data_IF_007987916597
#
_entry.id   IF_007987916597
#
_cell.length_a   1.000
_cell.length_b   1.000
_cell.length_c   1.000
_cell.angle_alpha   90.00
_cell.angle_beta   90.00
_cell.angle_gamma   90.00
#
_symmetry.space_group_name_H-M   'P 1'
#
loop_
_entity.id
_entity.type
_entity.pdbx_description
1 polymer ?
#
# COMPACT_ATOMS: atom_id res chain seq x y z
N UNK A 1 16.50 -17.17 -9.20
CA UNK A 1 16.44 -17.44 -10.55
C UNK A 1 16.87 -15.96 -11.01
N UNK A 2 17.79 -16.20 -12.06
CA UNK A 2 18.96 -15.44 -12.62
C UNK A 2 17.89 -14.16 -13.19
N UNK A 3 18.23 -12.81 -13.26
CA UNK A 3 17.24 -11.94 -14.08
C UNK A 3 18.51 -11.78 -15.52
N UNK A 4 17.93 -12.87 -16.48
CA UNK A 4 18.90 -12.53 -17.83
C UNK A 4 18.42 -11.14 -18.27
N UNK A 5 18.72 -10.36 -18.68
CA UNK A 5 18.91 -9.63 -19.75
C UNK A 5 19.45 -9.76 -21.15
N UNK A 6 18.91 -10.24 -21.99
CA UNK A 6 19.26 -10.69 -22.97
C UNK A 6 18.68 -9.26 -24.36
N UNK A 7 19.74 -8.43 -24.52
CA UNK A 7 19.77 -7.60 -25.60
C UNK A 7 19.56 -8.43 -26.89
N UNK A 8 18.27 -8.45 -27.78
CA UNK A 8 18.11 -8.59 -28.85
C UNK A 8 17.56 -7.57 -29.97
N UNK A 9 18.41 -6.85 -30.63
CA UNK A 9 18.45 -5.75 -31.25
C UNK A 9 17.83 -6.51 -32.94
N UNK A 10 16.36 -6.34 -33.19
CA UNK A 10 15.81 -6.79 -34.22
C UNK A 10 14.79 -5.48 -34.75
N UNK A 11 14.41 -4.54 -35.06
CA UNK A 11 13.38 -4.00 -35.91
C UNK A 11 12.46 -4.54 -36.69
N UNK A 12 11.44 -4.34 -36.15
CA UNK A 12 10.03 -4.55 -37.24
C UNK A 12 9.05 -3.90 -36.72
N UNK A 13 8.69 -2.68 -37.34
CA UNK A 13 7.63 -2.20 -36.97
C UNK A 13 6.32 -3.03 -37.88
N UNK A 14 5.14 -3.39 -36.53
CA UNK A 14 3.62 -3.67 -37.04
C UNK A 14 2.84 -3.56 -35.81
N UNK A 15 2.69 -2.09 -36.12
CA UNK A 15 1.34 -1.43 -35.03
C UNK A 15 0.14 -2.67 -35.27
N UNK A 16 -0.06 -3.79 -34.56
CA UNK A 16 -0.96 -4.46 -33.93
C UNK A 16 -1.61 -3.84 -33.16
N UNK A 17 -2.90 -2.84 -32.95
CA UNK A 17 -3.69 -2.55 -31.48
C UNK A 17 -3.67 -3.75 -30.57
N UNK A 18 -3.02 -3.68 -29.54
CA UNK A 18 -3.34 -4.79 -28.31
C UNK A 18 -4.49 -4.48 -27.90
N UNK A 19 -5.28 -5.31 -28.16
CA UNK A 19 -6.94 -5.00 -27.73
C UNK A 19 -6.81 -5.79 -26.40
N UNK A 20 -6.60 -5.30 -24.94
CA UNK A 20 -6.57 -5.74 -23.77
C UNK A 20 -7.54 -6.83 -23.74
N UNK A 21 -6.63 -7.92 -23.76
CA UNK A 21 -7.30 -9.42 -23.10
C UNK A 21 -8.13 -9.12 -21.78
N UNK A 22 -9.05 -9.02 -21.32
CA UNK A 22 -9.90 -9.03 -20.37
C UNK A 22 -9.41 -10.75 -19.96
N UNK A 23 -8.18 -11.09 -18.92
CA UNK A 23 -8.55 -12.22 -18.62
C UNK A 23 -9.35 -12.18 -17.49
N UNK A 24 -10.86 -12.94 -18.13
CA UNK A 24 -11.46 -13.04 -17.07
C UNK A 24 -11.34 -13.67 -15.61
N UNK A 25 -11.57 -13.09 -14.46
CA UNK A 25 -10.98 -13.61 -13.29
C UNK A 25 -11.57 -15.12 -12.57
N UNK A 26 -10.47 -16.19 -12.78
CA UNK A 26 -10.99 -17.24 -12.39
C UNK A 26 -11.59 -17.94 -11.17
N UNK A 27 -11.49 -16.12 -10.13
CA UNK A 27 -12.48 -16.40 -9.29
C UNK A 27 -13.70 -15.74 -9.40
N UNK A 28 -14.97 -16.07 -8.43
CA UNK A 28 -16.44 -15.87 -8.62
C UNK A 28 -16.61 -14.43 -7.80
N UNK A 29 -17.16 -13.33 -8.97
CA UNK A 29 -17.50 -12.33 -8.12
C UNK A 29 -17.78 -12.32 -6.56
N UNK A 30 -17.10 -11.44 -5.91
CA UNK A 30 -17.34 -10.64 -4.32
C UNK A 30 -17.95 -9.71 -4.65
N UNK A 31 -19.01 -9.25 -3.33
CA UNK A 31 -20.11 -8.33 -3.43
C UNK A 31 -20.19 -7.96 -2.06
N UNK A 32 -20.61 -6.59 -1.19
CA UNK A 32 -20.88 -6.25 -0.31
C UNK A 32 -19.45 -6.52 0.40
N UNK A 33 -19.90 -5.93 1.88
CA UNK A 33 -18.82 -5.62 2.66
C UNK A 33 -18.26 -7.32 3.44
N UNK A 34 -16.69 -7.60 3.28
CA UNK A 34 -15.91 -8.81 3.69
C UNK A 34 -16.16 -8.66 5.45
N UNK A 35 -16.88 -9.46 6.01
CA UNK A 35 -16.42 -9.44 7.32
C UNK A 35 -15.68 -10.56 8.00
N UNK A 36 -14.71 -10.11 9.06
CA UNK A 36 -14.41 -10.83 9.74
C UNK A 36 -14.68 -11.21 11.00
N UNK A 37 -15.58 -12.09 11.16
CA UNK A 37 -16.34 -12.35 12.47
C UNK A 37 -15.39 -13.36 13.82
N UNK A 38 -15.35 -12.99 14.94
CA UNK A 38 -14.23 -13.97 15.75
C UNK A 38 -12.95 -14.39 15.42
N UNK A 39 -12.21 -13.30 14.77
CA UNK A 39 -11.07 -13.18 14.20
C UNK A 39 -10.46 -12.15 15.47
N UNK A 40 -9.95 -12.74 16.53
CA UNK A 40 -9.27 -12.16 17.73
C UNK A 40 -8.09 -11.29 17.57
N UNK A 41 -8.16 -10.29 17.39
CA UNK A 41 -6.59 -9.60 17.55
C UNK A 41 -6.11 -9.37 15.46
N UNK A 42 -7.25 -9.54 14.56
CA UNK A 42 -6.42 -9.65 13.27
C UNK A 42 -6.18 -8.24 13.38
N UNK A 43 -6.52 -7.24 13.28
CA UNK A 43 -6.61 -5.50 12.81
C UNK A 43 -5.84 -5.84 11.27
N UNK A 44 -6.84 -5.77 10.67
CA UNK A 44 -6.24 -5.82 9.21
C UNK A 44 -6.00 -4.43 8.66
N UNK A 45 -4.60 -3.99 8.59
CA UNK A 45 -4.31 -2.72 7.92
C UNK A 45 -4.15 -2.35 6.11
N UNK A 46 -3.67 -3.76 5.73
CA UNK A 46 -3.47 -3.75 4.33
C UNK A 46 -4.27 -5.10 4.18
N UNK A 47 -4.53 -5.06 2.42
CA UNK A 47 -4.76 -6.32 2.24
C UNK A 47 -4.87 -6.55 0.13
N UNK A 48 -4.27 -7.67 0.07
CA UNK A 48 -4.38 -7.79 -1.55
C UNK A 48 -4.64 -9.18 -1.68
N UNK A 49 -5.73 -8.90 -3.18
CA UNK A 49 -6.33 -10.28 -3.08
C UNK A 49 -5.72 -11.07 -4.36
N UNK A 50 -5.43 -12.25 -4.30
CA UNK A 50 -4.70 -12.93 -5.04
C UNK A 50 -6.17 -14.10 -6.48
N UNK A 51 -5.76 -13.18 -8.00
CA UNK A 51 -6.62 -13.59 -8.45
C UNK A 51 -6.76 -15.78 -9.08
N UNK A 52 -5.34 -16.01 -8.79
CA UNK A 52 -4.99 -17.13 -8.83
C UNK A 52 -5.46 -18.38 -8.00
N UNK A 53 -5.28 -18.09 -6.09
CA UNK A 53 -5.65 -18.50 -5.54
C UNK A 53 -7.30 -18.55 -4.74
N UNK A 54 -7.71 -17.36 -5.21
CA UNK A 54 -9.11 -16.23 -4.84
C UNK A 54 -9.18 -16.28 -3.10
N UNK A 55 -7.76 -16.23 -2.94
CA UNK A 55 -7.90 -15.68 -1.60
C UNK A 55 -7.47 -14.37 -0.88
N UNK A 56 -7.69 -13.63 0.03
CA UNK A 56 -7.36 -12.42 0.58
C UNK A 56 -6.02 -12.77 1.30
N UNK A 57 -4.83 -11.99 1.35
CA UNK A 57 -3.91 -11.61 2.17
C UNK A 57 -4.00 -10.09 2.40
N UNK A 58 -3.97 -10.91 4.66
CA UNK A 58 -4.44 -9.39 5.26
C UNK A 58 -2.71 -8.97 6.19
N UNK A 59 -2.68 -8.00 6.14
CA UNK A 59 -1.94 -7.21 6.93
C UNK A 59 -2.42 -7.57 8.38
N UNK A 60 -2.03 -8.67 9.70
CA UNK A 60 -2.11 -8.57 10.63
C UNK A 60 -1.42 -7.60 11.46
N UNK A 61 -1.27 -6.39 11.69
CA UNK A 61 -0.44 -5.06 11.94
C UNK A 61 0.21 -5.40 13.29
N UNK A 62 -0.81 -5.28 14.44
CA UNK A 62 -0.07 -5.46 15.59
C UNK A 62 0.54 -6.91 16.03
N UNK A 63 0.04 -7.82 15.35
CA UNK A 63 0.57 -9.43 15.45
C UNK A 63 1.77 -9.67 14.56
N UNK A 64 2.20 -8.44 13.62
CA UNK A 64 2.89 -8.52 12.51
C UNK A 64 2.90 -10.16 11.71
N UNK A 65 2.09 -10.57 11.58
CA UNK A 65 1.73 -11.50 11.02
C UNK A 65 0.93 -11.56 9.57
N UNK A 66 0.59 -12.55 8.74
CA UNK A 66 0.17 -12.26 7.46
C UNK A 66 -1.32 -13.29 7.27
N UNK A 67 -2.29 -12.82 7.48
CA UNK A 67 -3.18 -13.15 7.57
C UNK A 67 -3.83 -14.04 6.18
N UNK A 68 -4.46 -15.54 5.64
CA UNK A 68 -5.23 -15.74 4.32
C UNK A 68 -6.50 -16.03 4.92
N UNK A 69 -7.30 -15.44 4.02
CA UNK A 69 -8.56 -15.33 3.85
C UNK A 69 -9.75 -15.90 2.86
N UNK A 70 -10.48 -16.99 2.98
CA UNK A 70 -10.89 -17.50 1.89
C UNK A 70 -12.31 -16.34 2.45
N UNK A 71 -12.96 -15.44 1.10
CA UNK A 71 -13.87 -14.89 1.44
C UNK A 71 -15.54 -15.22 1.01
N UNK A 72 -15.16 -16.79 0.15
CA UNK A 72 -16.49 -17.04 0.12
C UNK A 72 -16.96 -18.55 1.31
N UNK A 73 -16.12 -18.98 1.62
CA UNK A 73 -15.83 -19.57 3.38
C UNK A 73 -16.39 -18.85 4.53
N UNK A 74 -16.06 -17.84 4.29
CA UNK A 74 -15.99 -16.70 5.69
C UNK A 74 -15.07 -17.16 6.49
N UNK A 75 -14.00 -17.91 5.66
CA UNK A 75 -12.76 -18.57 7.06
C UNK A 75 -11.56 -18.05 6.70
N UNK A 76 -10.54 -18.69 8.15
CA UNK A 76 -9.23 -18.15 7.75
C UNK A 76 -8.67 -19.41 7.85
N UNK A 77 -7.50 -19.20 6.63
CA UNK A 77 -6.88 -20.49 6.12
C UNK A 77 -6.24 -20.58 6.61
N UNK A 78 -5.01 -19.46 7.21
CA UNK A 78 -3.93 -19.60 7.73
C UNK A 78 -3.30 -18.38 8.12
N UNK A 79 -3.09 -18.80 8.91
CA UNK A 79 -1.74 -17.22 9.72
C UNK A 79 -0.28 -17.34 9.09
N UNK A 80 0.08 -17.08 8.15
CA UNK A 80 1.90 -17.33 7.69
C UNK A 80 2.41 -16.15 9.30
N UNK A 81 3.63 -16.72 9.86
CA UNK A 81 4.00 -16.58 10.94
C UNK A 81 5.49 -16.38 10.47
N UNK A 82 5.76 -15.17 10.76
CA UNK A 82 7.54 -14.47 10.41
C UNK A 82 8.44 -14.94 11.35
N UNK A 83 9.50 -15.97 11.18
CA UNK A 83 9.99 -16.41 12.56
C UNK A 83 10.89 -15.13 13.32
N UNK A 84 10.78 -15.07 14.40
CA UNK A 84 11.31 -14.12 15.32
C UNK A 84 10.82 -12.74 15.18
N UNK A 85 9.82 -12.38 14.45
CA UNK A 85 8.76 -10.82 14.09
C UNK A 85 7.70 -11.13 14.67
N UNK A 86 6.64 -12.28 14.58
CA UNK A 86 5.12 -12.64 14.57
C UNK A 86 4.97 -12.65 16.21
N UNK A 87 4.30 -11.78 17.03
CA UNK A 87 4.32 -11.55 17.76
C UNK A 87 4.94 -10.68 18.69
N UNK A 88 5.99 -9.85 18.22
CA UNK A 88 7.13 -9.25 18.62
C UNK A 88 6.43 -8.15 18.81
N UNK A 89 6.56 -7.10 20.15
CA UNK A 89 5.64 -6.34 20.44
C UNK A 89 6.22 -4.62 19.86
N UNK A 90 7.44 -4.92 19.29
CA UNK A 90 8.26 -3.67 18.66
C UNK A 90 8.00 -3.67 16.97
N UNK A 91 7.31 -4.69 16.57
CA UNK A 91 7.14 -4.66 14.98
C UNK A 91 5.57 -4.80 14.80
N UNK A 92 5.64 -4.04 13.47
CA UNK A 92 4.29 -3.72 13.08
C UNK A 92 4.34 -4.25 11.61
N UNK A 93 3.28 -5.08 10.74
CA UNK A 93 3.51 -5.34 9.22
C UNK A 93 1.99 -4.19 8.73
N UNK A 94 2.84 -3.67 7.63
CA UNK A 94 2.23 -3.14 7.13
C UNK A 94 2.06 -3.24 5.42
N UNK A 95 2.30 -1.95 5.07
CA UNK A 95 2.17 -2.25 2.95
C UNK A 95 2.58 -3.97 2.46
N UNK A 96 1.65 -4.53 2.12
CA UNK A 96 1.86 -5.64 1.25
C UNK A 96 1.45 -5.46 -0.68
N UNK A 97 2.77 -5.88 -1.05
CA UNK A 97 2.18 -6.32 -2.00
C UNK A 97 2.74 -7.74 -3.35
N UNK A 98 1.29 -8.49 -4.19
CA UNK A 98 1.79 -9.54 -4.88
C UNK A 98 2.68 -9.59 -6.42
N UNK A 99 3.60 -10.06 -6.26
CA UNK A 99 4.14 -10.47 -7.67
C UNK A 99 3.73 -11.28 -8.29
N UNK A 100 2.50 -11.70 -8.79
CA UNK A 100 1.83 -12.55 -9.77
C UNK A 100 2.76 -13.49 -10.73
N UNK A 101 3.42 -13.00 -11.00
CA UNK A 101 4.70 -13.95 -11.90
C UNK A 101 5.56 -15.09 -11.58
N UNK A 102 6.27 -14.40 -10.17
CA UNK A 102 7.24 -15.15 -9.42
C UNK A 102 6.47 -16.06 -8.34
N UNK A 103 5.17 -15.85 -7.97
CA UNK A 103 4.37 -16.31 -6.85
C UNK A 103 5.13 -15.60 -5.15
N UNK A 104 4.87 -14.64 -5.00
CA UNK A 104 6.20 -13.66 -4.27
C UNK A 104 4.84 -12.90 -3.20
N UNK A 105 4.53 -13.20 -2.47
CA UNK A 105 4.27 -11.91 -1.65
C UNK A 105 4.60 -11.11 -1.11
N UNK A 106 4.99 -9.96 -0.81
CA UNK A 106 6.43 -8.48 -0.37
C UNK A 106 5.54 -8.32 1.01
N UNK A 107 5.85 -8.04 1.85
CA UNK A 107 5.32 -7.00 2.98
C UNK A 107 6.54 -6.36 3.93
N UNK A 108 5.86 -5.18 4.09
CA UNK A 108 6.92 -4.63 5.04
C UNK A 108 6.57 -4.40 6.40
N UNK A 109 7.76 -5.19 7.24
CA UNK A 109 7.71 -5.21 8.41
C UNK A 109 8.52 -4.10 9.04
N UNK A 110 7.91 -3.12 9.99
CA UNK A 110 8.47 -1.68 10.89
C UNK A 110 8.72 -1.84 12.09
N UNK A 111 9.28 -1.05 12.63
CA UNK A 111 9.73 -0.82 13.90
C UNK A 111 8.92 0.03 15.01
N UNK A 112 8.19 -0.37 15.83
CA UNK A 112 7.08 0.17 16.36
C UNK A 112 7.48 1.76 16.67
N UNK A 113 8.77 1.91 17.23
CA UNK A 113 9.55 2.88 17.80
C UNK A 113 8.68 4.27 17.08
N UNK A 114 8.42 4.00 16.12
CA UNK A 114 8.49 5.75 15.03
C UNK A 114 6.44 5.90 15.61
N UNK A 115 5.79 5.02 15.84
CA UNK A 115 4.35 5.37 16.49
C UNK A 115 4.22 5.40 17.56
N UNK A 116 4.96 5.22 18.44
CA UNK A 116 5.23 5.63 20.13
C UNK A 116 5.73 7.13 19.99
N UNK A 117 7.11 7.87 18.87
CA UNK A 117 7.22 8.87 19.44
C UNK A 117 7.05 9.89 18.00
N UNK A 118 5.62 9.62 17.14
CA UNK A 118 5.03 10.34 16.05
C UNK A 118 6.65 10.78 15.07
N UNK A 119 7.32 9.72 14.93
CA UNK A 119 8.32 9.96 14.15
C UNK A 119 9.78 10.45 14.39
N UNK A 120 9.49 10.98 15.79
CA UNK A 120 11.16 11.23 16.66
C UNK A 120 12.28 10.06 16.57
N UNK A 121 11.64 8.64 16.94
CA UNK A 121 12.28 7.81 17.28
C UNK A 121 12.31 6.49 15.85
N UNK A 122 12.93 6.46 14.82
CA UNK A 122 13.13 5.56 13.31
C UNK A 122 14.14 4.09 13.70
N UNK A 123 14.52 4.40 15.03
CA UNK A 123 15.19 3.45 15.22
C UNK A 123 14.81 2.01 15.35
N UNK A 124 15.38 1.03 15.47
CA UNK A 124 15.14 -0.69 15.62
C UNK A 124 15.15 -1.31 13.92
N UNK A 125 14.94 -2.73 13.82
CA UNK A 125 14.68 -3.15 13.08
C UNK A 125 13.80 -3.09 11.43
N UNK A 126 13.97 -3.00 10.66
CA UNK A 126 12.96 -2.84 9.53
C UNK A 126 13.43 -3.74 8.18
N UNK A 127 12.16 -4.68 7.96
CA UNK A 127 12.60 -5.69 6.95
C UNK A 127 11.34 -5.58 5.56
N UNK A 128 11.96 -6.00 4.70
CA UNK A 128 10.63 -6.69 3.76
C UNK A 128 11.00 -7.98 3.96
N UNK A 129 9.66 -8.79 4.04
CA UNK A 129 9.96 -10.02 3.98
C UNK A 129 9.18 -10.55 2.49
N UNK A 130 9.62 -11.31 2.21
CA UNK A 130 9.05 -11.97 1.10
C UNK A 130 8.53 -13.58 1.30
N UNK A 131 7.57 -14.22 0.79
CA UNK A 131 6.56 -15.06 1.26
C UNK A 131 6.49 -15.75 -0.24
N UNK A 132 6.76 -16.80 -0.33
CA UNK A 132 6.69 -17.89 -1.11
C UNK A 132 5.30 -18.57 -1.29
N UNK A 133 4.68 -17.58 -2.03
CA UNK A 133 2.96 -18.63 -2.00
C UNK A 133 2.73 -19.78 -2.56
N UNK A 134 3.61 -20.74 -2.80
CA UNK A 134 3.64 -22.19 -3.21
C UNK A 134 3.53 -23.13 -1.84
N UNK A 135 4.77 -22.73 -1.00
CA UNK A 135 5.13 -23.17 0.50
C UNK A 135 5.13 -22.70 1.62
N UNK A 136 4.81 -20.84 1.23
CA UNK A 136 4.98 -20.18 2.77
C UNK A 136 6.03 -19.88 3.04
N UNK A 137 6.90 -20.33 3.08
CA UNK A 137 8.29 -20.48 3.30
C UNK A 137 8.54 -18.61 3.14
N UNK A 138 9.13 -17.91 4.24
CA UNK A 138 9.49 -16.44 4.26
C UNK A 138 11.47 -16.46 4.52
N UNK A 139 11.53 -15.52 3.47
CA UNK A 139 12.60 -14.86 3.46
C UNK A 139 12.74 -12.90 4.13
N UNK A 140 13.72 -13.00 5.38
CA UNK A 140 13.59 -11.22 5.23
C UNK A 140 14.77 -10.58 4.59
N UNK A 141 14.42 -9.65 4.11
CA UNK A 141 15.73 -8.31 4.26
C UNK A 141 15.29 -7.34 4.52
N UNK A 142 16.86 -7.23 4.93
CA UNK A 142 16.66 -5.87 6.40
C UNK A 142 17.32 -5.00 5.68
N UNK A 143 16.50 -3.96 6.07
CA UNK A 143 16.43 -2.70 5.22
C UNK A 143 17.66 -1.31 6.37
N UNK A 144 17.27 -1.65 7.93
CA UNK A 144 18.21 -0.92 8.83
C UNK A 144 19.40 -1.18 8.51
N UNK A 145 20.29 -1.88 7.83
CA UNK A 145 21.46 -1.81 7.74
C UNK A 145 21.89 -1.44 6.43
N UNK A 146 20.50 -0.54 5.58
CA UNK A 146 21.47 0.70 4.83
C UNK A 146 20.93 1.85 5.70
N UNK A 147 19.44 1.87 6.28
CA UNK A 147 18.99 3.17 6.87
C UNK A 147 19.81 3.27 7.67
N UNK A 148 20.39 2.47 8.79
CA UNK A 148 21.22 2.92 9.70
C UNK A 148 20.81 3.50 10.91
N UNK A 149 18.64 3.58 11.21
CA UNK A 149 18.21 4.55 12.13
C UNK A 149 18.24 5.52 11.60
N UNK A 150 18.38 6.13 10.72
CA UNK A 150 18.36 7.73 10.46
C UNK A 150 16.76 7.95 9.70
N UNK A 151 16.37 7.19 9.27
CA UNK A 151 15.04 7.03 8.54
C UNK A 151 14.67 5.72 8.51
N UNK A 152 12.95 6.55 8.32
CA UNK A 152 11.87 4.99 8.40
C UNK A 152 10.74 5.28 8.27
N UNK A 153 10.06 4.52 9.50
CA UNK A 153 8.43 4.53 9.32
C UNK A 153 8.40 3.61 7.90
N UNK A 154 8.70 2.48 7.31
CA UNK A 154 8.21 1.84 5.94
C UNK A 154 6.87 1.79 5.90
N UNK A 155 5.86 2.01 5.11
CA UNK A 155 4.55 1.93 5.42
C UNK A 155 4.22 1.30 4.03
N UNK A 156 4.17 1.31 2.89
CA UNK A 156 3.97 1.07 1.80
C UNK A 156 4.70 0.73 0.75
N UNK A 157 4.22 -0.21 -0.29
CA UNK A 157 5.60 -0.97 -1.10
C UNK A 157 4.90 -1.22 -2.81
N UNK A 158 5.54 -1.09 -3.55
CA UNK A 158 5.52 -1.45 -4.96
C UNK A 158 6.03 -1.92 -5.58
N UNK A 159 5.71 -2.71 -6.79
CA UNK A 159 6.22 -3.68 -7.75
C UNK A 159 7.38 -3.09 -8.19
N UNK A 160 8.55 -3.25 -9.12
CA UNK A 160 9.21 -2.46 -9.90
C UNK A 160 9.08 -3.57 -10.97
N UNK A 161 10.19 -2.88 -12.20
CA UNK A 161 9.75 -3.89 -13.66
C UNK A 161 10.20 -5.25 -13.42
N UNK A 162 11.09 -5.00 -13.05
CA UNK A 162 12.22 -6.82 -13.34
C UNK A 162 11.74 -7.62 -11.94
N UNK A 163 10.68 -7.88 -11.06
CA UNK A 163 10.82 -8.43 -9.38
C UNK A 163 11.28 -6.87 -8.60
N UNK A 164 12.10 -6.43 -8.87
CA UNK A 164 12.37 -5.09 -7.71
C UNK A 164 10.96 -4.69 -6.81
N UNK A 165 11.64 -4.47 -5.89
CA UNK A 165 10.53 -3.44 -5.16
C UNK A 165 11.19 -1.93 -4.49
N UNK A 166 9.76 -1.33 -4.68
CA UNK A 166 10.23 0.17 -3.94
C UNK A 166 9.18 0.65 -2.56
N UNK A 167 9.97 0.76 -2.08
CA UNK A 167 9.30 0.66 -0.30
C UNK A 167 9.28 1.96 0.32
N UNK A 168 8.48 2.66 0.08
CA UNK A 168 8.12 4.19 0.66
C UNK A 168 8.68 4.63 2.37
N UNK A 169 9.37 5.09 2.98
CA UNK A 169 8.98 5.43 4.53
C UNK A 169 8.74 7.34 4.55
N UNK A 170 8.22 7.25 5.59
CA UNK A 170 7.65 8.59 6.44
C UNK A 170 8.01 9.36 7.12
N UNK A 171 9.53 9.01 7.63
CA UNK A 171 10.03 9.80 8.53
C UNK A 171 11.67 9.60 8.54
N UNK A 172 12.21 11.01 7.89
CA UNK A 172 11.09 11.82 6.56
C UNK A 172 11.35 10.74 5.05
N UNK A 173 10.43 11.72 4.81
CA UNK A 173 10.05 11.09 3.18
C UNK A 173 11.41 10.04 2.64
N UNK A 174 10.95 9.67 2.46
CA UNK A 174 12.27 8.26 1.42
C UNK A 174 12.11 7.23 0.87
N UNK A 175 12.36 6.73 -0.61
CA UNK A 175 11.99 5.53 -1.07
C UNK A 175 13.29 4.59 -0.87
N UNK A 176 13.16 3.12 -0.48
CA UNK A 176 14.44 2.22 -0.64
C UNK A 176 14.06 1.08 -2.17
N UNK A 177 14.84 1.14 -2.92
CA UNK A 177 14.88 0.06 -4.01
C UNK A 177 15.71 -1.42 -3.20
N UNK A 178 14.75 -2.37 -3.92
CA UNK A 178 14.95 -3.61 -3.51
C UNK A 178 15.23 -4.28 -4.70
N UNK A 179 16.37 -4.65 -5.03
CA UNK A 179 16.29 -5.52 -6.47
C UNK A 179 16.37 -6.76 -6.29
N UNK A 180 16.06 -7.30 -7.78
CA UNK A 180 15.91 -8.63 -8.16
C UNK A 180 16.56 -9.48 -7.76
N UNK A 181 18.20 -9.35 -6.75
CA UNK A 181 18.90 -10.09 -5.81
C UNK A 181 18.86 -9.86 -4.35
N UNK A 182 17.73 -8.87 -4.03
CA UNK A 182 17.39 -8.79 -2.72
C UNK A 182 18.58 -7.67 -2.08
N UNK A 183 19.22 -6.80 -2.96
CA UNK A 183 19.98 -5.93 -2.52
C UNK A 183 19.31 -4.53 -2.15
N UNK A 184 19.30 -3.91 -1.12
CA UNK A 184 18.73 -2.36 -0.73
C UNK A 184 19.44 -1.71 -1.08
N UNK A 185 19.40 -0.71 -1.94
CA UNK A 185 20.12 0.93 -1.69
C UNK A 185 18.82 2.28 -1.64
N UNK A 186 19.54 3.23 -1.15
CA UNK A 186 18.26 4.50 -1.34
C UNK A 186 18.34 4.31 -2.37
N UNK A 187 17.08 5.16 -2.71
CA UNK A 187 16.74 5.69 -4.24
C UNK A 187 16.55 6.98 -3.79
N UNK A 188 15.65 7.58 -2.65
CA UNK A 188 15.54 8.62 -2.28
C UNK A 188 15.69 8.89 -0.97
N UNK A 189 16.22 10.04 -0.14
CA UNK A 189 16.07 10.61 1.12
C UNK A 189 15.95 11.52 1.03
N UNK A 190 14.89 12.52 1.84
CA UNK A 190 14.73 13.33 2.02
C UNK A 190 15.57 14.45 3.28
N UNK A 191 16.40 15.51 2.87
CA UNK A 191 17.24 16.04 4.19
C UNK A 191 16.06 16.87 4.82
N UNK A 192 16.28 16.86 6.23
CA UNK A 192 16.88 16.49 7.25
C UNK A 192 16.92 15.37 7.68
N UNK A 193 17.72 14.38 8.17
CA UNK A 193 17.64 12.41 8.41
C UNK A 193 17.32 12.87 10.20
N UNK A 194 17.01 13.92 10.92
CA UNK A 194 17.39 13.56 12.39
C UNK A 194 16.76 14.82 12.54
N UNK A 195 16.00 14.17 14.25
CA UNK A 195 14.55 14.87 14.68
C UNK A 195 14.89 16.20 14.80
N UNK A 196 13.46 17.24 14.58
CA UNK A 196 12.38 16.62 14.00
C UNK A 196 12.10 16.32 12.68
N UNK A 197 11.39 15.29 12.63
CA UNK A 197 11.26 14.72 11.12
C UNK A 197 10.07 15.14 10.83
N UNK A 198 9.52 15.52 9.87
CA UNK A 198 8.64 15.50 8.77
C UNK A 198 7.36 14.38 8.19
N UNK A 199 6.52 14.27 8.91
CA UNK A 199 5.83 13.45 8.12
C UNK A 199 5.71 13.41 6.61
N UNK A 200 6.58 12.38 5.68
CA UNK A 200 6.43 12.63 4.13
C UNK A 200 5.72 11.58 3.11
N UNK A 201 6.12 11.11 2.85
CA UNK A 201 5.51 9.49 2.30
C UNK A 201 4.75 8.70 2.85
N UNK A 202 3.57 8.94 2.58
CA UNK A 202 2.58 7.87 2.91
C UNK A 202 2.31 6.69 2.61
N UNK A 203 1.90 6.79 0.67
CA UNK A 203 1.69 5.56 -0.25
C UNK A 203 2.93 5.57 -1.45
N UNK A 204 3.04 4.73 -2.26
CA UNK A 204 3.50 4.24 -3.60
C UNK A 204 2.74 3.68 -4.25
N UNK A 205 2.67 3.65 -5.52
CA UNK A 205 2.53 3.39 -6.21
C UNK A 205 3.04 3.29 -7.97
N UNK A 206 2.92 2.06 -8.68
CA UNK A 206 3.92 2.26 -10.01
C UNK A 206 3.05 2.70 -11.56
N UNK A 207 3.52 3.58 -12.07
CA UNK A 207 3.29 3.71 -13.67
C UNK A 207 4.17 3.47 -14.25
N UNK A 208 4.22 2.30 -15.56
CA UNK A 208 4.41 1.85 -16.26
C UNK A 208 6.39 2.42 -15.39
N UNK A 209 7.16 3.38 -16.01
CA UNK A 209 8.51 3.64 -15.13
C UNK A 209 8.46 4.83 -14.46
N UNK A 210 7.26 4.74 -13.61
CA UNK A 210 7.09 6.24 -13.19
C UNK A 210 7.06 5.52 -11.57
N UNK A 211 7.38 6.50 -10.71
CA UNK A 211 6.55 6.01 -9.21
C UNK A 211 6.01 7.13 -8.59
N UNK A 212 5.06 7.24 -8.29
CA UNK A 212 4.07 8.04 -7.77
C UNK A 212 3.54 8.06 -6.23
N UNK A 213 4.11 8.76 -5.20
CA UNK A 213 3.93 8.97 -3.87
C UNK A 213 3.07 10.32 -3.63
N UNK A 214 2.39 10.06 -2.13
CA UNK A 214 1.65 11.30 -1.44
C UNK A 214 2.61 11.67 -0.78
N UNK A 215 3.22 13.09 -0.83
CA UNK A 215 4.11 13.65 -0.67
C UNK A 215 3.17 14.64 0.89
N UNK A 216 2.90 14.02 1.81
CA UNK A 216 2.53 14.68 3.02
C UNK A 216 3.42 15.96 3.47
N UNK A 217 4.28 15.98 3.65
CA UNK A 217 5.21 17.40 3.98
C UNK A 217 5.08 19.05 2.64
N UNK A 218 4.55 18.04 1.40
CA UNK A 218 4.25 19.01 0.50
C UNK A 218 2.76 19.22 0.00
N UNK A 219 2.13 18.47 0.76
CA UNK A 219 0.60 18.17 0.33
C UNK A 219 0.38 18.33 -0.91
N UNK A 220 1.06 17.10 -1.32
CA UNK A 220 0.87 17.12 -3.33
C UNK A 220 1.47 15.56 -3.45
N UNK A 221 0.65 15.34 -4.79
CA UNK A 221 1.53 13.81 -5.17
C UNK A 221 2.89 14.29 -6.29
N UNK A 222 3.61 13.42 -6.03
CA UNK A 222 4.76 13.91 -6.33
C UNK A 222 5.14 12.13 -7.71
N UNK A 223 6.08 12.52 -8.21
CA UNK A 223 6.80 11.20 -9.30
C UNK A 223 8.14 11.19 -9.10
N UNK A 224 8.61 10.04 -9.54
CA UNK A 224 10.32 9.46 -9.11
C UNK A 224 10.12 9.22 -11.27
N UNK A 225 10.74 8.85 -12.20
CA UNK A 225 11.38 8.48 -12.85
C UNK A 225 12.19 6.97 -12.52
N UNK A 226 11.84 5.66 -12.97
CA UNK A 226 13.09 4.72 -12.28
C UNK A 226 14.00 5.08 -12.93
N UNK A 227 14.15 4.71 -14.14
CA UNK A 227 15.16 4.85 -14.78
C UNK A 227 16.30 6.16 -15.01
N UNK A 228 17.47 6.52 -14.52
CA UNK A 228 18.44 7.71 -14.98
C UNK A 228 18.79 8.16 -13.34
N UNK A 229 19.96 8.93 -13.61
CA UNK A 229 20.94 9.22 -12.57
C UNK A 229 20.37 9.89 -11.74
N UNK A 230 19.46 10.71 -11.66
CA UNK A 230 19.01 11.40 -10.21
C UNK A 230 17.54 11.28 -10.13
N UNK A 231 17.44 10.83 -9.24
CA UNK A 231 15.83 10.57 -8.43
C UNK A 231 15.55 11.97 -7.66
N UNK A 232 15.40 12.60 -8.47
CA UNK A 232 14.42 14.25 -7.51
C UNK A 232 12.79 14.22 -7.70
N UNK A 233 12.09 14.24 -6.81
CA UNK A 233 10.57 14.32 -6.77
C UNK A 233 10.20 15.72 -7.80
N UNK A 234 9.51 15.12 -8.57
CA UNK A 234 8.78 16.26 -9.99
C UNK A 234 7.31 16.40 -8.83
N UNK A 235 6.58 17.20 -8.90
CA UNK A 235 5.34 17.61 -8.42
C UNK A 235 4.28 17.07 -9.44
N UNK A 236 3.32 16.19 -9.36
CA UNK A 236 1.94 16.24 -10.46
C UNK A 236 1.57 17.31 -10.04
N UNK A 237 1.04 18.56 -11.47
CA UNK A 237 0.38 19.56 -11.02
C UNK A 237 -1.41 18.74 -10.99
N UNK A 238 -1.74 19.39 -10.12
CA UNK A 238 -3.50 19.14 -9.84
C UNK A 238 -4.57 20.31 -10.62
N UNK A 239 -4.88 19.87 -11.36
CA UNK A 239 -6.18 20.96 -12.12
C UNK A 239 -7.28 21.37 -10.82
N UNK A 240 -7.67 20.30 -10.13
CA UNK A 240 -8.62 20.57 -8.86
C UNK A 240 -7.74 20.02 -7.61
N UNK A 241 -7.37 21.33 -7.08
CA UNK A 241 -6.57 21.03 -5.84
C UNK A 241 -6.68 20.49 -4.52
N UNK A 242 -6.03 19.23 -4.35
CA UNK A 242 -6.80 19.13 -2.81
C UNK A 242 -5.19 18.92 -1.87
N UNK A 243 -5.37 19.36 -0.65
CA UNK A 243 -4.57 20.04 -0.09
C UNK A 243 -4.17 18.68 1.04
N UNK A 244 -4.12 17.34 1.22
CA UNK A 244 -4.21 16.51 1.80
C UNK A 244 -2.68 16.43 2.99
N UNK A 245 -2.43 16.03 4.03
CA UNK A 245 -1.46 15.92 5.26
C UNK A 245 -1.42 14.36 5.68
N UNK A 246 -2.66 13.59 5.47
CA UNK A 246 -3.12 11.88 6.56
C UNK A 246 -2.83 11.41 4.47
N UNK A 247 -2.48 11.39 3.57
CA UNK A 247 -2.47 10.51 2.68
C UNK A 247 -1.58 9.38 3.36
N UNK A 248 -1.59 8.24 2.93
CA UNK A 248 -1.44 7.19 3.48
C UNK A 248 -1.34 5.89 2.38
N UNK A 249 -1.81 4.45 1.95
CA UNK A 249 -1.18 3.69 0.62
C UNK A 249 -1.87 4.70 -0.53
N UNK A 250 -1.39 4.39 -1.78
CA UNK A 250 -2.19 4.56 -3.10
C UNK A 250 -1.79 3.23 -3.80
N UNK A 251 -3.16 3.56 -4.14
CA UNK A 251 -3.72 2.20 -5.39
C UNK A 251 -3.99 3.07 -7.22
N UNK A 252 -3.58 1.84 -8.31
CA UNK A 252 -4.91 2.21 -9.14
C UNK A 252 -4.93 1.13 -9.80
N UNK A 253 -6.37 1.25 -9.30
CA UNK A 253 -7.26 -0.35 -9.82
C UNK A 253 -7.00 -0.28 -11.31
N UNK A 254 -7.04 -1.57 -11.58
CA UNK A 254 -6.96 -2.11 -13.16
C UNK A 254 -8.35 -1.79 -13.87
N UNK A 255 -9.46 -1.90 -13.03
CA UNK A 255 -10.59 -1.54 -13.64
C UNK A 255 -10.95 -0.27 -14.38
N UNK A 256 -10.10 0.45 -13.85
CA UNK A 256 -10.31 1.73 -14.46
C UNK A 256 -9.28 2.63 -15.12
N UNK A 257 -8.40 1.28 -16.07
CA UNK A 257 -7.66 1.27 -16.82
C UNK A 257 -5.91 2.06 -16.24
N UNK A 258 -5.52 3.03 -15.04
CA UNK A 258 -4.82 2.96 -14.83
C UNK A 258 -4.58 4.81 -14.53
N UNK A 259 -6.10 5.22 -15.02
CA UNK A 259 -6.67 6.52 -15.09
C UNK A 259 -7.04 7.16 -13.56
N UNK A 260 -7.40 6.35 -12.93
CA UNK A 260 -7.92 6.61 -11.32
C UNK A 260 -7.16 5.63 -10.36
N UNK A 261 -6.74 6.95 -9.34
CA UNK A 261 -5.87 6.60 -8.23
C UNK A 261 -6.89 6.51 -7.20
N UNK A 262 -6.62 6.12 -6.02
CA UNK A 262 -7.24 5.80 -4.84
C UNK A 262 -6.19 6.12 -3.86
N UNK A 263 -6.35 6.96 -2.93
CA UNK A 263 -5.94 7.37 -1.68
C UNK A 263 -6.15 7.12 -0.70
N UNK A 264 -6.46 6.11 0.38
CA UNK A 264 -6.09 6.23 1.49
C UNK A 264 -5.61 7.51 2.58
N UNK A 265 -6.69 8.01 3.31
CA UNK A 265 -6.54 9.92 3.74
C UNK A 265 -7.18 9.37 5.25
N UNK A 266 -5.96 10.18 6.50
CA UNK A 266 -6.60 11.00 7.41
C UNK A 266 -6.76 12.29 6.90
N UNK A 267 -7.90 12.79 7.12
CA UNK A 267 -8.34 14.23 7.08
C UNK A 267 -8.10 15.06 8.68
N UNK A 268 -6.61 15.28 8.92
CA UNK A 268 -6.73 15.39 10.20
C UNK A 268 -7.22 16.94 10.65
N UNK A 269 -7.20 17.52 9.70
CA UNK A 269 -7.92 19.38 9.91
C UNK A 269 -9.57 19.24 10.16
N UNK A 270 -10.21 18.13 9.43
CA UNK A 270 -11.86 17.71 9.48
C UNK A 270 -11.86 16.80 10.57
N UNK A 271 -11.08 16.16 10.71
CA UNK A 271 -11.62 14.63 12.11
C UNK A 271 -12.34 14.02 11.39
N UNK A 272 -11.50 13.49 10.06
CA UNK A 272 -12.51 12.11 9.78
C UNK A 272 -11.22 11.74 8.92
N UNK A 273 -11.83 10.33 8.04
CA UNK A 273 -10.89 9.28 7.60
C UNK A 273 -11.99 8.76 6.24
N UNK A 274 -11.13 8.52 5.22
CA UNK A 274 -11.90 7.82 4.27
C UNK A 274 -10.64 7.77 2.82
N UNK A 275 -11.73 8.21 1.28
CA UNK A 275 -10.55 7.52 0.21
C UNK A 275 -10.70 9.16 -0.77
N UNK A 276 -9.83 9.05 -0.94
CA UNK A 276 -9.48 10.29 -1.85
C UNK A 276 -9.45 9.86 -3.47
N UNK A 277 -10.41 10.56 -4.09
CA UNK A 277 -9.96 9.60 -5.49
C UNK A 277 -9.48 10.96 -6.26
N UNK A 278 -8.63 10.49 -7.01
CA UNK A 278 -7.58 11.05 -8.14
C UNK A 278 -8.40 10.62 -9.46
N UNK A 279 -8.16 10.97 -10.80
CA UNK A 279 -7.98 10.59 -11.97
C UNK A 279 -6.56 11.53 -12.83
N UNK A 280 -6.28 10.91 -14.13
CA UNK A 280 -5.29 11.28 -14.81
C UNK A 280 -5.62 10.91 -16.26
N UNK A 281 -6.13 11.73 -17.29
CA UNK A 281 -5.58 11.91 -18.69
C UNK A 281 -4.15 11.79 -19.98
N UNK A 282 -3.50 11.93 -19.02
CA UNK A 282 -2.09 12.38 -19.44
C UNK A 282 -0.86 11.22 -18.77
N UNK A 283 -1.29 10.05 -18.60
CA UNK A 283 0.04 9.22 -18.13
C UNK A 283 0.34 10.33 -16.59
N UNK A 284 -0.47 10.27 -15.78
CA UNK A 284 0.12 11.19 -14.46
C UNK A 284 0.99 12.58 -14.67
N UNK A 285 0.84 12.93 -15.80
CA UNK A 285 1.89 14.55 -15.72
C UNK A 285 0.63 15.40 -15.63
N UNK A 286 -0.36 15.15 -15.42
CA UNK A 286 -1.22 15.97 -13.96
C UNK A 286 -2.10 15.13 -13.59
N UNK A 287 -3.08 15.28 -12.48
CA UNK A 287 -3.88 14.72 -11.79
C UNK A 287 -4.92 15.77 -11.23
N UNK A 288 -6.19 15.45 -11.46
CA UNK A 288 -7.41 15.87 -11.13
C UNK A 288 -7.77 14.96 -10.07
N UNK A 289 -7.97 16.02 -8.61
CA UNK A 289 -9.27 15.70 -7.37
C UNK A 289 -10.31 15.29 -7.83
N UNK A 290 -10.64 14.42 -7.69
CA UNK A 290 -12.68 13.94 -8.03
C UNK A 290 -13.74 14.25 -6.68
N UNK A 291 -13.16 13.94 -5.26
CA UNK A 291 -13.74 13.49 -4.43
C UNK A 291 -13.22 12.88 -3.76
N UNK A 292 -13.65 13.32 -2.41
CA UNK A 292 -13.44 12.20 -0.96
C UNK A 292 -14.82 11.48 -0.63
N UNK A 293 -14.23 10.18 -0.13
CA UNK A 293 -15.77 9.39 -0.40
C UNK A 293 -14.88 9.02 1.30
N UNK A 294 -15.84 9.62 2.41
CA UNK A 294 -15.78 9.43 3.89
C UNK A 294 -16.16 7.53 4.33
N UNK A 295 -15.25 7.52 5.22
CA UNK A 295 -15.26 6.16 5.65
C UNK A 295 -16.23 6.29 6.45
N UNK A 296 -17.04 4.63 6.25
CA UNK A 296 -18.43 4.52 7.10
C UNK A 296 -18.06 3.99 8.21
N UNK A 297 -17.05 3.35 8.83
CA UNK A 297 -16.31 2.94 10.24
C UNK A 297 -16.53 4.36 11.06
N UNK A 298 -16.22 5.52 10.12
CA UNK A 298 -16.23 7.01 11.37
C UNK A 298 -17.49 7.23 11.76
N UNK A 299 -18.66 6.88 10.77
CA UNK A 299 -19.67 6.91 11.70
C UNK A 299 -19.94 6.36 12.86
N UNK A 300 -19.19 5.42 12.86
CA UNK A 300 -19.12 3.76 14.09
C UNK A 300 -18.44 4.35 15.47
N UNK A 301 -17.26 5.03 15.01
CA UNK A 301 -15.92 5.24 15.80
C UNK A 301 -15.57 6.64 16.03
N UNK A 302 -15.18 7.32 16.92
CA UNK A 302 -13.89 8.73 16.71
C UNK A 302 -13.60 8.08 15.85
N UNK A 303 -13.02 9.49 15.45
CA UNK A 303 -12.00 9.51 14.36
C UNK A 303 -10.11 9.76 14.95
N UNK A 304 -10.25 10.07 16.42
CA UNK A 304 -9.41 9.83 17.07
C UNK A 304 -8.94 7.88 17.27
N UNK A 305 -9.86 7.20 16.88
CA UNK A 305 -9.82 5.64 16.90
C UNK A 305 -9.37 4.72 15.78
N UNK A 306 -9.39 5.51 14.58
CA UNK A 306 -9.17 4.84 13.41
C UNK A 306 -8.93 5.74 12.55
N UNK A 307 -7.97 5.23 11.99
CA UNK A 307 -7.09 5.85 10.55
C UNK A 307 -7.26 5.03 9.44
N UNK A 308 -7.94 5.74 8.29
CA UNK A 308 -7.54 5.00 6.64
C UNK A 308 -6.37 4.25 6.33
N UNK A 309 -6.59 3.22 6.30
CA UNK A 309 -5.12 2.67 6.12
C UNK A 309 -4.66 2.15 4.25
N UNK A 310 -6.09 1.60 3.76
CA UNK A 310 -5.80 0.97 2.25
C UNK A 310 -7.43 1.12 1.72
N UNK A 311 -6.88 1.24 0.21
CA UNK A 311 -8.25 0.66 -0.46
C UNK A 311 -7.37 0.13 -1.71
N UNK A 312 -8.06 -0.72 -2.28
CA UNK A 312 -7.88 -1.72 -3.61
C UNK A 312 -8.48 -2.41 -4.06
N UNK A 313 -8.16 -2.77 -5.32
CA UNK A 313 -9.40 -3.08 -6.23
C UNK A 313 -8.74 -4.61 -5.62
N UNK A 314 -10.29 -5.62 -5.87
CA UNK A 314 -10.36 -7.13 -5.29
C UNK A 314 -11.23 -7.97 -6.33
N UNK A 315 -10.85 -8.27 -7.34
CA UNK A 315 -11.49 -8.43 -8.35
C UNK A 315 -12.06 -7.47 -9.01
N UNK A 316 -13.34 -7.60 -9.22
CA UNK A 316 -14.46 -6.26 -9.96
C UNK A 316 -14.38 -5.06 -8.90
N UNK A 317 -14.51 -5.18 -7.87
CA UNK A 317 -14.79 -4.91 -6.45
C UNK A 317 -13.67 -3.69 -6.04
N UNK A 318 -13.84 -2.25 -5.58
CA UNK A 318 -12.88 -1.72 -4.73
C UNK A 318 -13.31 -1.54 -3.30
N UNK A 319 -12.44 -2.23 -2.31
CA UNK A 319 -12.62 -2.10 -0.93
C UNK A 319 -11.68 -1.65 -0.13
N UNK A 320 -12.02 -1.01 1.06
CA UNK A 320 -11.13 -0.03 1.89
C UNK A 320 -11.04 -0.67 2.83
N UNK A 321 -9.74 -0.98 4.22
CA UNK A 321 -9.72 -0.73 5.36
C UNK A 321 -9.37 0.38 6.17
N UNK A 322 -9.69 -0.23 7.58
CA UNK A 322 -9.43 1.38 8.91
C UNK A 322 -8.74 0.44 9.82
N UNK A 323 -7.38 1.06 9.96
CA UNK A 323 -6.89 0.54 11.11
C UNK A 323 -7.55 0.98 12.72
N UNK A 324 -7.77 0.23 13.84
CA UNK A 324 -8.32 0.77 15.13
C UNK A 324 -7.44 1.09 15.91
N UNK A 325 -7.68 1.89 16.89
CA UNK A 325 -6.30 2.44 17.46
C UNK A 325 -6.92 1.76 19.10
N UNK A 326 -7.20 0.62 19.24
CA UNK A 326 -8.09 0.09 20.72
C UNK A 326 -6.82 -0.71 21.53
N UNK A 327 -5.78 0.15 20.81
CA UNK A 327 -4.38 -0.29 22.09
C UNK A 327 -3.77 0.95 22.60
N UNK A 328 -4.56 1.79 23.11
CA UNK A 328 -4.30 3.57 23.52
C UNK A 328 -3.34 3.62 24.55
N UNK A 329 -4.58 2.45 25.86
CA UNK A 329 -3.60 2.29 26.63
C UNK A 329 -2.46 1.48 27.13
N UNK A 330 -1.72 0.45 26.40
CA UNK A 330 -0.84 0.26 25.88
C UNK A 330 -0.71 -0.17 24.14
N UNK A 331 0.47 1.60 23.80
CA UNK A 331 0.18 0.92 22.10
C UNK A 331 1.43 0.08 21.54
N UNK A 332 2.07 -0.42 22.08
CA UNK A 332 2.76 -1.73 21.65
C UNK A 332 1.82 -3.41 21.48
N UNK A 333 0.76 -3.30 22.22
CA UNK A 333 -0.05 -4.37 22.29
C UNK A 333 -1.25 -4.22 21.49
N UNK A 334 -1.96 -5.10 20.61
CA UNK A 334 -2.77 -5.26 19.99
C UNK A 334 -4.28 -5.40 21.06
N UNK A 335 -5.53 -4.24 20.71
CA UNK A 335 -6.08 -4.47 21.40
C UNK A 335 -7.33 -5.85 21.46
N UNK A 336 -8.43 -5.94 21.63
CA UNK A 336 -9.43 -7.13 21.94
C UNK A 336 -10.56 -7.44 21.27
N UNK A 337 -10.19 -6.15 20.07
CA UNK A 337 -11.43 -6.57 19.14
C UNK A 337 -11.64 -8.25 17.66
N UNK A 338 -12.16 -8.19 17.77
CA UNK A 338 -12.80 -9.43 17.18
C UNK A 338 -13.14 -9.95 16.34
N UNK A 339 -13.98 -7.81 15.57
CA UNK A 339 -14.48 -8.07 14.50
C UNK A 339 -14.33 -6.74 13.89
N UNK A 340 -13.81 -7.27 12.42
CA UNK A 340 -13.36 -6.56 11.41
C UNK A 340 -14.25 -6.29 10.30
N UNK A 341 -14.01 -5.29 8.83
CA UNK A 341 -14.47 -5.44 8.03
C UNK A 341 -14.18 -5.34 7.18
N UNK A 342 -13.78 -5.09 5.68
CA UNK A 342 -13.60 -4.14 4.59
C UNK A 342 -14.68 -3.77 3.40
N UNK A 343 -14.70 -2.72 3.70
CA UNK A 343 -15.51 -2.07 3.10
C UNK A 343 -15.98 -2.08 1.50
N UNK A 344 -16.77 -2.23 1.02
CA UNK A 344 -17.17 -2.33 -0.60
C UNK A 344 -17.67 -0.82 -0.60
N UNK A 345 -16.78 -0.11 -1.43
CA UNK A 345 -16.72 1.44 -1.77
C UNK A 345 -16.92 1.52 -3.20
N UNK A 346 -17.00 0.56 -3.72
CA UNK A 346 -17.23 0.46 -5.31
C UNK A 346 -18.47 1.27 -6.05
N UNK A 347 -19.36 1.54 -5.37
CA UNK A 347 -20.42 2.09 -5.77
C UNK A 347 -20.46 4.06 -5.71
N UNK A 348 -19.86 4.09 -4.16
CA UNK A 348 -19.34 5.05 -3.91
C UNK A 348 -18.16 5.69 -4.91
N UNK A 349 -17.36 4.85 -5.40
CA UNK A 349 -16.37 5.35 -6.22
C UNK A 349 -16.95 5.58 -7.51
N UNK A 350 -17.32 4.61 -8.55
CA UNK A 350 -18.11 4.80 -9.47
C UNK A 350 -19.31 5.85 -9.34
N UNK A 351 -20.00 5.90 -8.69
CA UNK A 351 -21.32 7.61 -8.47
C UNK A 351 -20.13 8.47 -8.45
N UNK A 352 -19.03 8.71 -8.10
CA UNK A 352 -17.90 9.66 -8.34
C UNK A 352 -17.66 10.10 -9.49
N UNK A 353 -17.02 9.08 -9.55
CA UNK A 353 -16.58 8.70 -11.28
C UNK A 353 -17.67 9.49 -12.54
N UNK A 354 -18.98 8.46 -12.56
CA UNK A 354 -20.00 9.16 -13.43
C UNK A 354 -20.14 10.89 -12.88
N UNK A 355 -20.39 11.07 -12.00
CA UNK A 355 -20.37 12.42 -11.69
C UNK A 355 -19.24 13.78 -12.12
N UNK A 356 -18.16 12.98 -12.81
CA UNK A 356 -17.01 13.78 -12.90
C UNK A 356 -16.68 13.28 -14.37
N UNK A 357 -17.40 11.99 -15.14
CA UNK A 357 -17.90 12.36 -16.75
C UNK A 357 -16.90 11.32 -17.34
N UNK A 358 -16.64 9.95 -16.15
CA UNK A 358 -16.50 8.89 -16.45
C UNK A 358 -17.43 8.01 -17.30
N UNK A 359 -16.79 7.20 -18.38
CA UNK A 359 -18.42 5.86 -18.84
C UNK A 359 -17.66 5.34 -18.01
N UNK A 360 -18.16 4.38 -17.15
CA UNK A 360 -17.81 3.24 -16.43
C UNK A 360 -19.19 2.02 -16.12
#
# INVERSE_FOLDING_TARGET
>A
MKCSVLFSLVASWILTASASKHTTSKCRPISGDILFHNQFQLYPSFFRWDDQRCVLYLSSIYNASIAVWDPYSSSMQRIISIPGITHSLDKRLSGTIIDPTNNVLSAVVEAASFFLSAGNDVSGDNFVVKVDLNTFATKKINLTAVTKGQYGAFLDIDNGLSGDLYVNGAYPSSLLHIDCEDRVSPFYVREPTTPPRSFGFGGVVRVDDTLIVSDNTNHQLAKFTIHGGHHSPVVIPQTNYHNFSGGSSLSLPHRYGGKVMLMAEDVIAKNTCGVSVFSSKDSWRTANFLGFIESIDRKLEPASAISQTSAHELGDRIYSSVLFYDNKVNPTMAGNRTDFALRDITDSVDSLLRANGFDI
#
